data_IF_365210336229
#
_entry.id   IF_365210336229
#
_cell.length_a   1.000
_cell.length_b   1.000
_cell.length_c   1.000
_cell.angle_alpha   90.00
_cell.angle_beta   90.00
_cell.angle_gamma   90.00
#
_symmetry.space_group_name_H-M   'P 1'
#
loop_
_entity.id
_entity.type
_entity.pdbx_description
1 polymer ?
#
# COMPACT_ATOMS: atom_id res chain seq x y z
N UNK A 1 10.20 -11.63 -2.39
CA UNK A 1 9.38 -11.37 -3.70
C UNK A 1 7.91 -11.34 -3.38
N UNK A 2 7.07 -10.75 -3.39
CA UNK A 2 5.68 -10.84 -3.21
C UNK A 2 5.14 -11.54 -4.47
N UNK A 3 4.13 -12.49 -4.17
CA UNK A 3 3.41 -13.22 -4.77
C UNK A 3 1.96 -13.06 -4.98
N UNK A 4 1.46 -11.98 -4.41
CA UNK A 4 -0.02 -11.41 -4.70
C UNK A 4 -0.15 -11.29 -5.73
N UNK A 5 0.74 -10.23 -6.71
CA UNK A 5 0.02 -10.12 -8.08
C UNK A 5 -0.27 -11.67 -8.68
N UNK A 6 0.50 -12.16 -8.95
CA UNK A 6 0.69 -13.68 -9.48
C UNK A 6 -0.73 -14.72 -9.23
N UNK A 7 -1.14 -14.28 -8.51
CA UNK A 7 -2.79 -15.08 -7.57
C UNK A 7 -3.53 -14.38 -7.84
N UNK A 8 -3.80 -12.95 -8.02
CA UNK A 8 -4.97 -12.41 -8.89
C UNK A 8 -4.75 -12.30 -10.26
N UNK A 9 -3.38 -12.95 -11.08
CA UNK A 9 -3.72 -12.92 -12.78
C UNK A 9 -4.16 -14.35 -12.62
N UNK A 10 -3.87 -15.34 -11.74
CA UNK A 10 -4.34 -16.98 -12.02
C UNK A 10 -5.61 -16.94 -12.04
N UNK A 11 -6.25 -16.19 -11.20
CA UNK A 11 -7.45 -16.33 -11.11
C UNK A 11 -8.44 -15.51 -12.14
N UNK A 12 -7.97 -14.16 -12.59
CA UNK A 12 -8.60 -12.93 -13.05
C UNK A 12 -8.30 -13.23 -14.49
N UNK A 13 -7.74 -14.57 -15.10
CA UNK A 13 -7.39 -14.99 -16.42
C UNK A 13 -6.83 -13.65 -17.51
N UNK A 14 -5.77 -12.58 -16.36
CA UNK A 14 -4.97 -11.69 -17.19
C UNK A 14 -3.53 -11.79 -17.48
N UNK A 15 -2.93 -11.37 -18.37
CA UNK A 15 -1.81 -11.51 -18.44
C UNK A 15 -0.71 -10.85 -17.62
N UNK A 16 0.13 -11.04 -16.32
CA UNK A 16 1.06 -10.50 -15.35
C UNK A 16 2.13 -9.71 -16.86
N UNK A 17 2.61 -8.44 -16.54
CA UNK A 17 3.18 -7.27 -17.18
C UNK A 17 4.37 -6.46 -16.05
N UNK A 18 5.15 -6.55 -15.79
CA UNK A 18 6.06 -5.35 -15.29
C UNK A 18 6.00 -4.02 -15.52
N UNK A 19 4.86 -3.35 -15.11
CA UNK A 19 4.77 -2.30 -15.54
C UNK A 19 5.37 -0.95 -14.91
N UNK A 20 6.14 -1.29 -13.83
CA UNK A 20 7.51 -0.60 -13.52
C UNK A 20 8.81 -1.46 -13.03
N UNK A 21 10.12 -1.03 -13.02
CA UNK A 21 11.37 -1.47 -12.78
C UNK A 21 11.61 -0.32 -11.12
N UNK A 22 11.71 -1.14 -10.28
CA UNK A 22 11.77 -0.66 -8.82
C UNK A 22 14.17 -0.17 -8.78
N UNK A 23 14.07 0.91 -8.64
CA UNK A 23 15.24 1.23 -8.78
C UNK A 23 16.06 0.23 -7.13
N UNK A 24 17.51 -0.57 -7.88
CA UNK A 24 17.80 -0.90 -6.95
C UNK A 24 18.70 -0.13 -5.77
N UNK A 25 19.03 1.03 -6.27
CA UNK A 25 20.15 1.96 -5.95
C UNK A 25 19.62 2.97 -5.31
N UNK A 26 18.53 2.66 -4.85
CA UNK A 26 17.79 3.67 -3.80
C UNK A 26 18.78 4.06 -2.58
N UNK A 27 19.12 4.94 -1.71
CA UNK A 27 19.76 5.30 -1.43
C UNK A 27 19.30 6.17 -0.07
N UNK A 28 19.23 6.31 1.41
CA UNK A 28 18.54 7.13 2.40
C UNK A 28 19.10 8.63 1.92
N UNK A 29 17.91 9.19 1.16
CA UNK A 29 18.08 10.83 0.99
C UNK A 29 18.06 11.38 2.80
N UNK A 30 19.28 11.87 2.75
CA UNK A 30 19.38 12.22 4.52
C UNK A 30 18.99 13.70 4.48
N UNK A 31 18.92 14.33 3.41
CA UNK A 31 18.48 16.29 3.77
C UNK A 31 18.10 16.24 2.36
N UNK A 32 16.45 16.72 2.44
CA UNK A 32 15.96 17.37 1.67
C UNK A 32 14.62 17.82 2.28
N UNK A 33 14.77 19.36 2.27
CA UNK A 33 13.40 20.18 3.14
C UNK A 33 12.33 20.39 2.43
N UNK A 34 12.13 20.23 1.21
CA UNK A 34 11.05 20.52 0.66
C UNK A 34 9.81 19.71 0.19
N UNK A 35 8.63 19.83 0.30
CA UNK A 35 7.21 18.67 0.47
C UNK A 35 7.45 18.48 -0.88
N UNK A 36 7.95 19.47 -1.55
CA UNK A 36 8.05 19.29 -3.18
C UNK A 36 8.74 18.98 -4.30
N UNK A 37 9.67 17.99 -3.57
CA UNK A 37 10.87 16.86 -3.86
C UNK A 37 10.61 15.57 -3.72
N UNK A 38 9.16 15.87 -2.68
CA UNK A 38 8.83 14.55 -1.92
C UNK A 38 8.41 13.53 -3.11
N UNK A 39 7.69 13.93 -4.37
CA UNK A 39 6.78 13.76 -5.34
C UNK A 39 8.24 13.22 -6.55
N UNK A 40 9.13 13.45 -6.60
CA UNK A 40 10.93 13.03 -6.85
C UNK A 40 11.54 11.65 -6.63
N UNK A 41 11.06 12.00 -5.05
CA UNK A 41 11.76 10.70 -4.54
C UNK A 41 10.84 9.28 -4.95
N UNK A 42 9.44 9.48 -5.32
CA UNK A 42 8.71 7.83 -5.90
C UNK A 42 9.45 7.52 -7.04
N UNK A 43 9.39 9.02 -7.74
CA UNK A 43 9.83 8.53 -9.22
C UNK A 43 11.22 8.06 -9.29
N UNK A 44 12.23 8.26 -8.70
CA UNK A 44 13.38 7.61 -7.94
C UNK A 44 13.42 5.94 -7.27
N UNK A 45 12.49 6.14 -6.81
CA UNK A 45 12.40 4.49 -6.44
C UNK A 45 11.74 3.66 -7.73
N UNK A 46 10.42 4.25 -8.50
CA UNK A 46 9.83 3.33 -9.47
C UNK A 46 9.99 4.37 -10.56
N UNK A 47 10.68 3.41 -11.82
CA UNK A 47 10.18 3.76 -12.90
C UNK A 47 9.14 3.04 -14.13
N UNK A 48 8.36 4.03 -14.72
CA UNK A 48 7.15 3.15 -15.20
C UNK A 48 7.51 2.87 -16.92
N UNK A 49 6.98 1.43 -17.05
CA UNK A 49 7.77 1.10 -18.41
C UNK A 49 6.36 2.03 -19.67
N UNK A 50 6.74 3.17 -19.83
CA UNK A 50 5.33 3.67 -20.85
C UNK A 50 5.24 2.64 -21.95
N UNK A 51 5.98 1.67 -22.62
CA UNK A 51 5.51 0.49 -24.02
C UNK A 51 4.50 -0.27 -23.00
N UNK A 52 4.54 -0.60 -21.54
CA UNK A 52 3.65 -1.51 -21.53
C UNK A 52 2.19 -0.64 -20.20
N UNK A 53 2.46 0.33 -20.32
CA UNK A 53 1.19 0.75 -19.71
C UNK A 53 0.46 1.66 -20.66
N UNK A 54 0.76 2.42 -22.08
CA UNK A 54 0.22 3.51 -22.63
C UNK A 54 -1.41 3.21 -23.84
N UNK A 55 -1.80 3.17 -23.05
CA UNK A 55 -3.73 3.71 -23.62
C UNK A 55 -4.46 2.38 -22.72
N UNK A 56 -3.70 1.89 -22.18
CA UNK A 56 -4.64 0.20 -21.45
C UNK A 56 -5.06 0.71 -20.00
N UNK A 57 -6.15 -0.72 -19.45
CA UNK A 57 -5.94 -0.63 -18.51
C UNK A 57 -5.56 -1.53 -17.54
N UNK A 58 -5.32 -0.58 -16.54
CA UNK A 58 -4.05 -1.13 -15.03
C UNK A 58 -4.71 -1.57 -14.07
N UNK A 59 -4.58 -2.87 -13.63
CA UNK A 59 -4.65 -3.34 -12.15
C UNK A 59 -3.44 -3.50 -11.25
N UNK A 60 -3.42 -2.64 -10.21
CA UNK A 60 -2.23 -2.23 -9.52
C UNK A 60 -2.40 -3.42 -8.50
N UNK A 61 -1.42 -4.31 -7.52
CA UNK A 61 -1.70 -5.17 -6.63
C UNK A 61 -0.32 -4.51 -5.47
N UNK A 62 -1.16 -3.27 -4.40
CA UNK A 62 -0.36 -3.33 -3.39
C UNK A 62 -0.34 -4.50 -2.09
N UNK A 63 0.49 -4.50 -0.67
CA UNK A 63 0.01 -5.20 0.12
C UNK A 63 -0.90 -4.30 1.19
N UNK A 64 -0.77 -3.23 1.21
CA UNK A 64 -1.41 -2.58 2.38
C UNK A 64 -1.16 -0.52 2.12
N UNK A 65 -2.49 0.17 2.43
CA UNK A 65 -2.46 1.21 2.60
C UNK A 65 -2.80 1.60 3.86
N UNK A 66 -1.68 2.75 4.21
CA UNK A 66 -1.19 3.36 5.14
C UNK A 66 -2.04 4.53 5.34
N UNK A 67 -1.16 5.69 4.63
CA UNK A 67 -1.20 6.95 4.78
C UNK A 67 -1.93 7.21 3.36
N UNK A 68 -2.13 6.33 2.46
CA UNK A 68 -2.64 6.47 1.16
C UNK A 68 -1.35 7.57 0.37
N UNK A 69 -0.72 8.54 0.77
CA UNK A 69 0.12 9.24 0.37
C UNK A 69 0.90 8.84 -1.48
N UNK A 70 1.57 7.25 -0.69
CA UNK A 70 2.32 6.55 -1.60
C UNK A 70 1.46 5.58 -2.57
N UNK A 71 0.50 5.60 -2.51
CA UNK A 71 -0.73 5.13 -3.57
C UNK A 71 -0.92 6.40 -4.72
N UNK A 72 -1.77 7.18 -3.71
CA UNK A 72 -1.57 8.41 -4.68
C UNK A 72 -0.51 9.07 -5.77
N UNK A 73 0.28 8.75 -5.61
CA UNK A 73 1.90 9.19 -6.11
C UNK A 73 1.85 8.07 -7.31
N UNK A 74 1.40 6.63 -6.83
CA UNK A 74 1.64 5.74 -7.83
C UNK A 74 1.08 5.47 -9.00
N UNK A 75 -0.64 6.00 -8.49
CA UNK A 75 -1.86 6.21 -9.46
C UNK A 75 -1.00 7.34 -10.52
N UNK A 76 -0.70 8.70 -9.86
CA UNK A 76 -0.74 9.39 -10.71
C UNK A 76 0.74 9.11 -11.56
N UNK A 77 1.56 8.49 -11.20
CA UNK A 77 2.95 7.91 -12.01
C UNK A 77 2.32 7.15 -12.95
N UNK A 78 1.26 5.83 -12.93
CA UNK A 78 0.80 4.95 -14.28
C UNK A 78 0.13 5.77 -14.94
N UNK A 79 -1.08 7.26 -14.41
CA UNK A 79 -1.82 8.01 -15.56
C UNK A 79 -0.92 8.83 -15.95
N UNK A 80 0.05 9.51 -15.56
CA UNK A 80 1.39 9.96 -16.33
C UNK A 80 2.09 9.37 -17.37
N UNK A 81 2.16 8.14 -17.31
CA UNK A 81 2.80 6.91 -18.05
C UNK A 81 2.38 6.36 -19.57
N UNK A 82 0.66 7.02 -19.29
CA UNK A 82 -0.55 7.00 -20.50
C UNK A 82 -1.54 5.88 -20.02
N UNK A 83 -1.65 5.40 -18.65
CA UNK A 83 -2.72 4.39 -18.97
C UNK A 83 -3.99 5.09 -18.87
N UNK A 84 -5.14 4.45 -19.45
CA UNK A 84 -6.41 4.56 -19.66
C UNK A 84 -7.17 4.67 -18.51
N UNK A 85 -6.94 3.58 -17.42
CA UNK A 85 -8.14 3.13 -16.24
C UNK A 85 -6.83 2.95 -15.24
N UNK A 86 -6.72 3.10 -13.83
CA UNK A 86 -5.88 2.26 -12.87
C UNK A 86 -6.47 2.10 -11.82
N UNK A 87 -6.93 0.62 -11.71
CA UNK A 87 -7.71 -0.09 -10.46
C UNK A 87 -6.79 -0.65 -9.54
N UNK A 88 -6.73 -0.29 -7.95
CA UNK A 88 -6.07 -0.40 -7.20
C UNK A 88 -6.59 -1.72 -6.23
N UNK A 89 -5.79 -2.86 -5.91
CA UNK A 89 -6.33 -3.91 -5.52
C UNK A 89 -5.46 -4.14 -3.70
N UNK A 90 -6.12 -4.15 -2.86
CA UNK A 90 -5.38 -4.68 -1.71
C UNK A 90 -5.09 -5.55 -0.63
N UNK A 91 -3.87 -6.40 -0.96
CA UNK A 91 -3.83 -7.60 -0.56
C UNK A 91 -3.98 -7.47 1.34
N UNK A 92 -4.41 -6.56 1.71
CA UNK A 92 -5.16 -6.68 3.28
C UNK A 92 -6.12 -6.24 3.07
N UNK A 93 -6.66 -6.37 4.59
CA UNK A 93 -7.72 -5.80 4.79
C UNK A 93 -7.36 -3.81 5.40
N UNK A 94 -8.32 -2.63 5.35
CA UNK A 94 -8.10 -1.86 5.96
C UNK A 94 -7.06 -1.67 7.38
N UNK A 95 -6.46 -1.47 6.93
CA UNK A 95 -5.27 -0.40 8.71
C UNK A 95 -6.16 -0.03 9.56
N UNK A 96 -6.95 -0.06 10.30
CA UNK A 96 -7.31 1.01 11.04
C UNK A 96 -6.92 0.86 12.91
N UNK A 97 -5.98 0.17 13.17
CA UNK A 97 -5.05 0.44 14.46
C UNK A 97 -3.72 0.51 14.24
N UNK A 98 -3.26 1.32 15.09
CA UNK A 98 -1.48 1.17 15.40
C UNK A 98 -0.88 -0.23 15.92
N UNK A 99 -0.17 -0.81 15.48
CA UNK A 99 0.79 -2.16 15.81
C UNK A 99 1.23 -1.32 17.69
N UNK A 100 0.71 -2.37 18.42
CA UNK A 100 1.38 -1.70 19.98
C UNK A 100 2.77 -3.05 19.60
N UNK A 101 2.79 -3.58 19.26
CA UNK A 101 3.75 -5.44 19.66
C UNK A 101 4.88 -5.45 18.66
N UNK A 102 5.39 -3.69 18.31
CA UNK A 102 6.67 -3.80 17.69
C UNK A 102 6.79 -3.26 16.09
N UNK A 103 5.32 -3.24 15.01
CA UNK A 103 5.79 -2.71 13.99
C UNK A 103 5.66 -1.33 13.86
N UNK A 104 6.04 -0.49 13.19
CA UNK A 104 6.19 0.83 13.56
C UNK A 104 5.08 1.30 12.33
N UNK A 105 4.01 1.98 13.12
CA UNK A 105 2.55 2.26 12.56
C UNK A 105 2.55 3.60 12.75
N UNK A 106 1.78 4.35 12.03
CA UNK A 106 1.98 5.90 12.53
C UNK A 106 0.45 5.53 13.77
N UNK A 107 0.21 6.98 14.33
CA UNK A 107 -1.23 7.27 15.06
C UNK A 107 -2.31 6.76 14.19
N UNK A 108 -3.28 6.38 15.60
CA UNK A 108 -4.31 5.49 14.37
C UNK A 108 -5.41 7.03 13.56
N UNK A 109 -5.20 8.40 14.06
CA UNK A 109 -6.06 9.32 13.49
C UNK A 109 -4.84 9.70 12.13
N UNK A 110 -3.97 9.64 11.72
CA UNK A 110 -3.19 9.20 10.82
C UNK A 110 -3.08 8.19 9.48
N UNK A 111 -3.48 7.31 10.12
CA UNK A 111 -3.99 6.20 9.16
C UNK A 111 -5.23 6.54 8.24
N UNK A 112 -5.74 6.03 6.73
CA UNK A 112 -6.45 6.79 6.28
C UNK A 112 -7.63 5.84 6.31
N UNK A 113 -7.62 4.93 6.69
CA UNK A 113 -8.61 4.36 6.82
C UNK A 113 -9.80 4.31 7.95
N UNK A 114 -9.23 5.35 9.25
CA UNK A 114 -9.89 5.33 10.24
C UNK A 114 -10.48 7.34 9.82
N UNK A 115 -10.15 7.62 8.86
CA UNK A 115 -10.39 8.82 8.21
C UNK A 115 -11.29 9.16 7.04
N UNK A 116 -11.53 8.31 6.33
CA UNK A 116 -12.12 8.09 4.85
C UNK A 116 -12.84 6.60 4.85
N UNK A 117 -14.23 6.32 4.16
CA UNK A 117 -14.48 5.44 3.61
C UNK A 117 -13.67 4.90 2.58
N UNK A 118 -14.18 3.65 2.26
CA UNK A 118 -13.67 3.21 0.94
C UNK A 118 -13.51 4.12 -0.44
N UNK A 119 -14.46 4.62 -0.59
CA UNK A 119 -15.03 5.44 -1.68
C UNK A 119 -14.36 6.86 -1.24
N UNK A 120 -13.89 7.57 -0.46
CA UNK A 120 -13.10 8.32 -0.28
C UNK A 120 -11.45 8.04 -0.09
N UNK A 121 -11.09 7.42 0.36
CA UNK A 121 -9.60 6.48 -0.42
C UNK A 121 -9.51 6.78 -1.58
N UNK A 122 -10.40 5.69 -2.66
CA UNK A 122 -10.52 5.76 -3.81
C UNK A 122 -10.33 7.19 -4.75
N UNK A 123 -11.03 7.78 -4.43
CA UNK A 123 -11.18 9.58 -4.99
C UNK A 123 -9.73 10.25 -3.88
N UNK A 124 -9.38 10.35 -2.96
CA UNK A 124 -8.42 10.22 -2.46
C UNK A 124 -6.70 10.06 -3.54
N UNK A 125 -6.94 8.98 -3.65
CA UNK A 125 -5.60 7.99 -4.42
C UNK A 125 -5.85 7.94 -5.80
N UNK A 126 -7.00 8.49 -6.29
CA UNK A 126 -7.60 9.11 -7.71
C UNK A 126 -7.42 8.11 -8.47
N UNK A 127 -7.68 6.73 -7.95
CA UNK A 127 -7.92 5.52 -8.52
C UNK A 127 -9.53 5.50 -9.30
N UNK A 128 -9.89 4.43 -10.27
CA UNK A 128 -11.03 4.02 -11.50
C UNK A 128 -12.08 3.21 -9.88
N UNK A 129 -10.91 2.40 -9.13
CA UNK A 129 -11.67 1.18 -8.36
C UNK A 129 -10.64 1.22 -7.59
N UNK A 130 -10.86 1.17 -6.26
CA UNK A 130 -10.53 0.66 -5.39
C UNK A 130 -11.03 -0.56 -4.78
N UNK A 131 -10.21 -1.84 -3.89
CA UNK A 131 -11.06 -3.12 -3.47
C UNK A 131 -10.19 -3.32 -2.40
N UNK A 132 -10.23 -3.58 -0.98
CA UNK A 132 -9.67 -4.45 -0.10
C UNK A 132 -9.66 -6.01 0.51
N UNK A 133 -8.75 -6.78 0.16
CA UNK A 133 -8.91 -8.08 0.94
C UNK A 133 -10.31 -7.59 1.92
N UNK A 134 -11.36 -8.68 2.15
CA UNK A 134 -12.28 -8.79 3.00
C UNK A 134 -11.23 -9.15 4.08
N UNK A 135 -11.73 -8.90 5.63
CA UNK A 135 -11.71 -9.62 6.99
C UNK A 135 -12.12 -10.60 7.00
N UNK A 136 -13.06 -10.93 6.74
CA UNK A 136 -14.09 -12.51 6.59
C UNK A 136 -13.14 -13.46 5.29
N UNK A 137 -12.92 -13.14 4.40
CA UNK A 137 -11.82 -13.78 3.53
C UNK A 137 -10.49 -14.63 4.14
N UNK A 138 -9.31 -13.45 4.99
CA UNK A 138 -8.60 -13.56 5.51
C UNK A 138 -8.86 -14.72 6.74
N UNK A 139 -9.83 -14.67 7.69
CA UNK A 139 -10.27 -15.45 8.56
C UNK A 139 -10.48 -16.88 8.50
N UNK A 140 -11.53 -17.00 7.07
CA UNK A 140 -11.79 -17.88 6.39
C UNK A 140 -10.66 -19.15 5.97
N UNK A 141 -9.52 -18.02 5.29
CA UNK A 141 -8.00 -18.70 5.01
C UNK A 141 -7.44 -19.41 5.95
N UNK A 142 -7.32 -18.06 7.17
CA UNK A 142 -6.85 -18.67 8.33
C UNK A 142 -7.49 -19.92 8.84
N UNK A 143 -8.88 -20.46 9.23
CA UNK A 143 -9.63 -21.13 9.42
C UNK A 143 -9.29 -21.48 10.83
N UNK A 144 -8.98 -22.66 11.66
CA UNK A 144 -8.79 -23.55 13.01
C UNK A 144 -7.22 -21.87 13.13
N UNK A 145 -6.62 -21.74 12.70
CA UNK A 145 -5.36 -21.15 13.11
C UNK A 145 -5.30 -19.80 13.18
N UNK A 146 -6.94 -19.41 12.92
CA UNK A 146 -6.97 -18.06 13.45
C UNK A 146 -6.49 -17.59 15.04
N UNK A 147 -7.66 -18.48 16.07
CA UNK A 147 -6.81 -17.82 17.24
C UNK A 147 -5.38 -17.67 18.01
N UNK A 148 -4.64 -18.18 16.76
CA UNK A 148 -2.94 -17.76 16.54
C UNK A 148 -2.65 -16.51 16.34
N UNK A 149 -3.39 -15.68 15.80
CA UNK A 149 -2.96 -14.64 15.15
C UNK A 149 -2.99 -13.33 15.39
N UNK A 150 -2.27 -12.57 15.77
CA UNK A 150 -2.97 -10.95 16.13
C UNK A 150 -3.58 -10.43 14.65
N UNK A 151 -4.75 -10.02 14.94
CA UNK A 151 -5.27 -9.12 13.69
C UNK A 151 -5.86 -7.99 14.18
N UNK A 152 -5.08 -7.15 15.34
CA UNK A 152 -5.73 -6.00 16.25
C UNK A 152 -5.66 -4.82 15.28
N UNK A 153 -4.69 -4.45 14.42
CA UNK A 153 -4.02 -3.52 13.69
C UNK A 153 -5.36 -3.27 12.27
N UNK A 154 -6.29 -3.99 12.16
CA UNK A 154 -7.24 -4.79 11.28
C UNK A 154 -8.82 -4.66 11.92
N UNK A 155 -8.88 -4.95 13.50
CA UNK A 155 -9.97 -5.20 13.75
C UNK A 155 -9.84 -3.89 14.80
N UNK A 156 -9.33 -3.50 15.65
CA UNK A 156 -8.95 -2.43 16.99
C UNK A 156 -8.91 -3.64 18.24
N UNK A 157 -9.20 -4.80 18.44
CA UNK A 157 -9.05 -5.97 18.87
C UNK A 157 -7.76 -6.43 19.71
N UNK A 158 -7.09 -5.42 20.28
CA UNK A 158 -5.63 -6.11 20.91
C UNK A 158 -5.75 -6.49 22.08
N UNK A 159 -4.81 -8.00 22.20
CA UNK A 159 -4.96 -9.54 22.61
C UNK A 159 -4.55 -8.86 24.47
N UNK A 160 -3.36 -7.85 24.66
CA UNK A 160 -3.01 -7.25 25.36
C UNK A 160 -3.10 -5.74 25.38
N UNK A 161 -3.96 -4.95 25.81
CA UNK A 161 -4.32 -3.77 26.24
C UNK A 161 -3.02 -3.06 26.62
N UNK A 162 -3.03 -1.66 26.38
CA UNK A 162 -1.71 -0.86 26.59
C UNK A 162 -2.14 -0.24 28.01
N UNK A 163 -1.07 -0.77 29.23
CA UNK A 163 -1.04 -0.45 30.43
C UNK A 163 -0.45 1.23 30.51
N UNK A 164 -1.17 2.05 30.00
CA UNK A 164 -0.92 3.78 29.75
C UNK A 164 -0.56 4.08 28.01
N UNK A 165 -0.06 5.42 28.53
CA UNK A 165 0.19 5.90 26.91
C UNK A 165 1.29 4.62 26.14
N UNK A 166 0.86 4.74 25.11
CA UNK A 166 1.98 3.85 24.36
C UNK A 166 2.73 4.80 23.22
N UNK A 167 4.02 4.39 23.85
CA UNK A 167 5.35 5.37 23.36
C UNK A 167 5.79 4.69 21.85
N UNK A 168 5.61 5.42 21.09
CA UNK A 168 5.98 4.93 19.59
C UNK A 168 7.76 4.89 19.33
N UNK A 169 7.90 4.01 18.53
CA UNK A 169 9.47 3.79 18.18
C UNK A 169 9.96 5.36 17.86
N UNK A 170 9.16 6.29 17.70
CA UNK A 170 9.54 7.86 17.13
C UNK A 170 10.05 8.85 18.48
N UNK A 171 8.74 8.50 19.75
CA UNK A 171 9.09 8.70 21.30
C UNK A 171 9.96 8.28 21.71
N UNK A 172 10.89 7.42 21.19
CA UNK A 172 11.78 6.71 21.76
C UNK A 172 13.46 7.32 21.19
N UNK A 173 12.96 8.02 19.95
CA UNK A 173 13.90 8.79 19.22
C UNK A 173 13.98 9.76 19.33
N UNK A 174 14.77 10.91 20.34
CA UNK A 174 15.39 12.14 20.77
C UNK A 174 16.82 12.23 19.68
N UNK A 175 17.29 11.40 18.97
CA UNK A 175 18.61 11.91 18.22
C UNK A 175 18.22 12.01 16.69
N UNK A 176 17.08 13.27 16.24
CA UNK A 176 17.02 14.28 15.06
C UNK A 176 17.32 13.01 13.74
N UNK A 177 16.56 11.91 13.78
CA UNK A 177 16.85 11.19 12.88
C UNK A 177 14.92 10.01 12.76
N UNK A 178 14.46 11.08 12.11
CA UNK A 178 12.97 10.33 11.18
C UNK A 178 13.60 9.98 10.16
N UNK A 179 13.98 8.64 10.04
CA UNK A 179 14.49 7.87 8.75
C UNK A 179 12.64 7.26 8.95
N UNK A 180 11.99 7.68 8.13
CA UNK A 180 10.95 6.86 7.52
C UNK A 180 11.03 5.72 6.83
N UNK A 181 10.75 4.47 7.68
CA UNK A 181 10.88 3.25 7.38
C UNK A 181 9.88 3.00 6.41
N UNK A 182 10.02 3.24 5.52
CA UNK A 182 9.38 2.97 3.95
C UNK A 182 9.81 1.34 4.10
N UNK A 183 8.27 0.89 4.28
CA UNK A 183 7.95 -0.79 4.32
C UNK A 183 8.21 -0.84 2.61
N UNK A 184 9.18 -1.15 2.33
CA UNK A 184 10.11 -1.77 0.78
C UNK A 184 9.05 -2.56 0.27
N UNK A 185 7.82 -2.17 -0.30
CA UNK A 185 6.58 -2.59 -0.96
C UNK A 185 7.11 -3.26 -2.27
N UNK A 186 7.00 -4.47 -2.73
CA UNK A 186 7.20 -4.98 -3.74
C UNK A 186 5.81 -4.80 -4.69
N UNK A 187 5.98 -3.52 -5.22
CA UNK A 187 4.55 -3.21 -6.13
C UNK A 187 4.50 -3.79 -7.48
N UNK A 188 3.64 -4.64 -7.91
CA UNK A 188 3.61 -4.88 -9.43
C UNK A 188 2.63 -4.58 -10.34
N UNK A 189 2.19 -4.04 -11.32
CA UNK A 189 1.14 -3.64 -12.36
C UNK A 189 0.90 -4.68 -12.65
N UNK A 190 -0.32 -5.34 -13.37
CA UNK A 190 -1.05 -6.20 -14.23
C UNK A 190 -1.92 -5.10 -15.22
N UNK A 191 -1.94 -6.32 -16.14
CA UNK A 191 -2.60 -5.62 -17.43
C UNK A 191 -3.79 -6.23 -18.02
N UNK A 192 -4.85 -5.45 -17.95
CA UNK A 192 -6.38 -6.13 -18.84
C UNK A 192 -6.40 -5.52 -19.92
N UNK A 193 -5.91 -6.49 -20.86
CA UNK A 193 -6.25 -6.52 -22.53
C UNK A 193 -7.68 -6.93 -22.73
N UNK A 194 -8.39 -7.41 -21.92
CA UNK A 194 -10.30 -7.69 -22.29
C UNK A 194 -10.88 -7.54 -21.28
N UNK A 195 -12.15 -7.07 -21.09
CA UNK A 195 -12.74 -6.71 -20.19
C UNK A 195 -12.92 -7.24 -18.94
N UNK A 196 -12.75 -6.50 -18.05
CA UNK A 196 -13.22 -6.05 -16.95
C UNK A 196 -14.72 -5.38 -16.72
N UNK A 197 -15.38 -6.02 -16.91
CA UNK A 197 -17.19 -5.92 -16.61
C UNK A 197 -17.54 -5.96 -15.11
#
# INVERSE_FOLDING_TARGET
MKFFPLGYVAKAGVAFQQGWIRSHYVGRTFIEPSQRIRDFGVKLELSPVRAVLEGIRVVVVDDSIVRGTTSSNIVRLIKDAGAKEVHMRIASPPIIGSCYYGVDTPSSEELISNRMSIEEIREFIGSNSLAFLSINSLKKLLGNELPNFCYACLSGKYPVEPRGKVKRVEDFLDDGLSGIQLLKIGKYCMLDRRSLN
#
